data_IF_837660647673
#
_entry.id   IF_837660647673
#
_cell.length_a   1.000
_cell.length_b   1.000
_cell.length_c   1.000
_cell.angle_alpha   90.00
_cell.angle_beta   90.00
_cell.angle_gamma   90.00
#
_symmetry.space_group_name_H-M   'P 1'
#
loop_
_entity.id
_entity.type
_entity.pdbx_description
1 polymer ?
#
# COMPACT_ATOMS: atom_id res chain seq x y z
N UNK A 1 44.99 -15.68 -6.84
CA UNK A 1 44.04 -16.85 -7.42
C UNK A 1 42.47 -15.88 -7.91
N UNK A 2 42.64 -15.75 -9.14
CA UNK A 2 41.58 -15.19 -9.70
C UNK A 2 40.09 -16.47 -10.18
N UNK A 3 39.19 -16.41 -10.07
CA UNK A 3 37.87 -17.28 -10.26
C UNK A 3 37.33 -16.28 -10.99
N UNK A 4 37.35 -16.09 -12.32
CA UNK A 4 36.38 -15.35 -13.37
C UNK A 4 35.38 -17.04 -13.44
N UNK A 5 34.36 -16.45 -12.69
CA UNK A 5 33.25 -16.68 -13.17
C UNK A 5 32.44 -15.74 -14.40
N UNK A 6 32.05 -16.36 -15.63
CA UNK A 6 31.53 -15.46 -16.74
C UNK A 6 30.16 -15.51 -16.57
N UNK A 7 29.43 -15.17 -16.24
CA UNK A 7 28.21 -14.85 -16.41
C UNK A 7 27.59 -14.56 -17.19
N UNK A 8 26.99 -15.34 -18.32
CA UNK A 8 26.08 -15.29 -19.42
C UNK A 8 24.92 -13.91 -19.09
N UNK A 9 24.76 -12.99 -19.09
CA UNK A 9 23.93 -12.06 -18.77
C UNK A 9 23.07 -12.50 -20.71
N UNK A 10 22.10 -13.37 -20.46
CA UNK A 10 20.90 -13.04 -21.08
C UNK A 10 19.85 -12.25 -20.80
N UNK A 11 20.44 -10.65 -21.21
CA UNK A 11 19.32 -10.05 -21.64
C UNK A 11 18.12 -10.07 -21.92
N UNK A 12 17.12 -10.58 -21.51
CA UNK A 12 16.01 -10.03 -22.09
C UNK A 12 15.82 -8.64 -22.55
N UNK A 13 16.02 -8.86 -24.17
CA UNK A 13 15.78 -8.20 -24.74
C UNK A 13 14.55 -7.65 -24.88
N UNK A 14 13.79 -6.14 -24.91
CA UNK A 14 12.81 -5.68 -25.14
C UNK A 14 12.50 -6.14 -26.70
N UNK A 15 12.16 -7.52 -27.07
CA UNK A 15 11.14 -7.64 -27.99
C UNK A 15 9.83 -6.67 -28.02
N UNK A 16 9.81 -5.65 -28.88
CA UNK A 16 8.87 -5.12 -29.48
C UNK A 16 8.55 -5.83 -30.61
N UNK A 17 7.50 -6.83 -31.05
CA UNK A 17 7.30 -7.48 -31.40
C UNK A 17 6.18 -6.89 -32.36
N UNK A 18 6.69 -6.21 -33.24
CA UNK A 18 6.38 -5.63 -34.50
C UNK A 18 6.31 -6.94 -35.65
N UNK A 19 5.25 -7.83 -35.59
CA UNK A 19 5.33 -8.17 -36.61
C UNK A 19 4.79 -7.50 -38.24
N UNK A 20 5.65 -7.26 -38.75
CA UNK A 20 5.40 -6.45 -40.02
C UNK A 20 5.78 -8.13 -40.96
N UNK A 21 4.24 -8.58 -41.42
CA UNK A 21 4.16 -9.83 -42.62
C UNK A 21 3.93 -8.85 -43.63
N UNK A 22 4.91 -8.59 -44.60
CA UNK A 22 4.95 -8.40 -46.21
C UNK A 22 4.05 -9.32 -46.60
N UNK A 23 2.85 -9.70 -47.17
CA UNK A 23 2.59 -10.15 -47.65
C UNK A 23 2.40 -9.04 -49.11
N UNK A 24 2.14 -9.07 -51.06
CA UNK A 24 2.39 -8.42 -51.59
C UNK A 24 0.36 -8.39 -52.36
N UNK A 25 0.10 -7.27 -52.46
CA UNK A 25 -0.84 -6.76 -52.86
C UNK A 25 -2.13 -7.52 -53.45
N UNK A 26 -3.08 -7.32 -53.58
CA UNK A 26 -4.58 -6.76 -54.51
C UNK A 26 -5.84 -6.86 -53.84
N UNK A 27 -6.54 -5.38 -53.79
CA UNK A 27 -7.84 -5.40 -53.76
C UNK A 27 -8.39 -4.51 -52.68
N UNK A 28 -9.27 -3.57 -52.46
CA UNK A 28 -9.70 -2.73 -51.95
C UNK A 28 -10.83 -3.23 -51.35
N UNK A 29 -10.67 -3.52 -49.59
CA UNK A 29 -12.60 -3.53 -48.83
C UNK A 29 -12.29 -3.22 -47.66
N UNK A 30 -12.67 -2.18 -47.37
CA UNK A 30 -12.74 -1.81 -45.67
C UNK A 30 -12.87 -2.73 -44.78
N UNK A 31 -11.86 -2.81 -43.83
CA UNK A 31 -12.54 -3.70 -42.74
C UNK A 31 -13.27 -3.35 -41.38
N UNK A 32 -13.97 -3.80 -41.28
CA UNK A 32 -15.21 -3.85 -40.33
C UNK A 32 -14.88 -5.02 -39.27
N UNK A 33 -14.58 -4.68 -38.19
CA UNK A 33 -13.43 -5.54 -37.02
C UNK A 33 -14.64 -6.38 -36.51
N UNK A 34 -14.59 -7.16 -36.81
CA UNK A 34 -14.91 -8.38 -35.61
C UNK A 34 -13.79 -9.30 -35.13
N UNK A 35 -14.18 -9.29 -33.63
CA UNK A 35 -13.15 -9.85 -32.78
C UNK A 35 -13.80 -11.61 -32.61
N UNK A 36 -13.26 -12.40 -33.29
CA UNK A 36 -13.15 -13.85 -32.39
C UNK A 36 -12.48 -14.00 -31.32
N UNK A 37 -13.80 -14.32 -30.73
CA UNK A 37 -13.10 -14.99 -29.30
C UNK A 37 -12.24 -16.22 -29.34
N UNK A 38 -10.86 -16.08 -28.94
CA UNK A 38 -10.35 -17.57 -29.04
C UNK A 38 -10.17 -17.56 -27.41
N UNK A 39 -10.76 -18.03 -26.46
CA UNK A 39 -10.07 -18.81 -24.99
C UNK A 39 -8.79 -19.57 -25.17
N UNK A 40 -7.64 -18.70 -25.04
CA UNK A 40 -6.21 -19.69 -24.67
C UNK A 40 -6.19 -18.62 -23.04
N UNK A 41 -5.91 -20.23 -22.11
CA UNK A 41 -5.75 -20.10 -21.09
C UNK A 41 -4.87 -19.04 -20.13
N UNK A 42 -5.63 -17.82 -19.84
CA UNK A 42 -5.22 -16.34 -19.35
C UNK A 42 -4.86 -16.27 -17.99
N UNK A 43 -4.73 -18.05 -17.13
CA UNK A 43 -3.86 -17.70 -16.02
C UNK A 43 -2.05 -16.97 -16.03
N UNK A 44 -1.38 -18.02 -16.60
CA UNK A 44 -0.06 -17.86 -16.79
C UNK A 44 0.90 -16.86 -17.44
N UNK A 45 -0.13 -15.55 -18.00
CA UNK A 45 0.11 -14.02 -18.80
C UNK A 45 -0.08 -13.35 -17.30
N UNK A 46 -0.60 -13.59 -16.55
CA UNK A 46 -1.20 -12.46 -15.18
C UNK A 46 0.25 -12.53 -14.29
N UNK A 47 0.80 -13.33 -13.91
CA UNK A 47 1.90 -13.81 -13.57
C UNK A 47 3.13 -13.31 -13.42
N UNK A 48 3.41 -13.36 -15.21
CA UNK A 48 4.37 -13.20 -16.19
C UNK A 48 4.55 -11.18 -16.60
N UNK A 49 3.12 -10.76 -16.68
CA UNK A 49 3.54 -9.27 -16.62
C UNK A 49 3.22 -8.54 -15.15
N UNK A 50 3.11 -9.51 -14.49
CA UNK A 50 3.12 -8.75 -12.96
C UNK A 50 4.83 -8.47 -12.72
N UNK A 51 6.09 -9.57 -13.07
CA UNK A 51 7.23 -9.88 -12.80
C UNK A 51 7.65 -9.45 -13.86
N UNK A 52 7.48 -9.10 -14.73
CA UNK A 52 7.95 -8.07 -16.05
C UNK A 52 7.77 -6.78 -15.22
N UNK A 53 6.98 -6.23 -15.03
CA UNK A 53 6.91 -4.84 -14.33
C UNK A 53 7.92 -4.88 -12.98
N UNK A 54 8.08 -5.96 -12.19
CA UNK A 54 9.25 -5.88 -11.39
C UNK A 54 10.44 -5.64 -11.92
N UNK A 55 10.92 -6.33 -12.89
CA UNK A 55 11.76 -6.41 -13.38
C UNK A 55 12.25 -5.27 -14.07
N UNK A 56 11.19 -4.35 -14.92
CA UNK A 56 11.69 -3.21 -15.47
C UNK A 56 11.92 -2.32 -14.06
N UNK A 57 11.25 -2.21 -13.03
CA UNK A 57 11.74 -0.80 -11.90
C UNK A 57 12.97 -1.07 -11.41
N UNK A 58 13.48 -1.89 -10.95
CA UNK A 58 14.69 -2.51 -10.25
C UNK A 58 15.74 -2.14 -10.91
N UNK A 59 15.68 -1.75 -12.16
CA UNK A 59 17.03 -1.06 -12.84
C UNK A 59 16.60 0.09 -12.62
N UNK A 60 15.74 0.80 -12.81
CA UNK A 60 15.65 2.16 -12.72
C UNK A 60 16.27 2.95 -11.38
N UNK A 61 15.64 1.89 -10.42
CA UNK A 61 16.25 2.48 -9.11
C UNK A 61 18.38 2.73 -9.09
N UNK A 62 18.35 1.74 -10.16
CA UNK A 62 19.93 1.45 -9.83
C UNK A 62 20.69 3.14 -10.93
N UNK A 63 20.03 3.51 -11.69
CA UNK A 63 20.29 4.50 -13.16
C UNK A 63 20.45 6.06 -12.33
N UNK A 64 19.55 6.56 -10.90
CA UNK A 64 19.01 7.47 -10.12
C UNK A 64 20.25 7.24 -9.30
N UNK A 65 21.42 6.92 -9.27
CA UNK A 65 22.47 7.26 -8.24
C UNK A 65 22.71 8.89 -7.94
N UNK A 66 22.94 9.07 -6.79
CA UNK A 66 23.02 10.06 -6.22
C UNK A 66 22.00 11.03 -5.86
N UNK A 67 21.07 10.52 -4.61
CA UNK A 67 20.62 11.53 -3.33
C UNK A 67 19.92 10.12 -2.80
N UNK A 68 20.00 10.37 -0.96
CA UNK A 68 19.07 9.40 -0.17
C UNK A 68 17.85 8.78 -0.45
N UNK A 69 17.59 7.58 -0.93
CA UNK A 69 16.43 7.40 -1.80
C UNK A 69 15.71 6.57 -0.70
N UNK A 70 15.01 7.42 0.14
CA UNK A 70 14.35 6.85 1.07
C UNK A 70 12.62 5.74 -0.09
N UNK A 71 13.01 4.91 -0.58
CA UNK A 71 12.11 3.79 -1.23
C UNK A 71 11.46 3.11 -0.60
N UNK A 72 10.46 3.98 0.64
CA UNK A 72 9.50 3.18 1.01
C UNK A 72 8.16 3.06 -0.51
N UNK A 73 8.50 2.03 -1.03
CA UNK A 73 7.27 0.93 -1.86
C UNK A 73 6.13 1.51 -1.31
N UNK A 74 5.36 2.47 -1.20
CA UNK A 74 4.08 2.58 -0.55
C UNK A 74 2.56 2.15 -1.49
N UNK A 75 3.02 1.29 -2.00
CA UNK A 75 2.51 0.47 -2.73
C UNK A 75 2.25 -1.22 -2.21
N UNK A 76 1.15 -1.39 -1.66
CA UNK A 76 0.69 -2.48 -2.40
C UNK A 76 0.11 -2.43 -3.59
N UNK A 77 0.78 -1.80 -4.60
CA UNK A 77 1.15 -2.10 -6.03
C UNK A 77 -0.09 -1.07 -6.48
N UNK A 78 -0.21 0.45 -6.56
CA UNK A 78 -1.14 1.16 -7.13
C UNK A 78 -1.15 0.92 -8.34
N UNK A 79 -1.53 0.21 -9.31
CA UNK A 79 -1.69 0.44 -10.54
C UNK A 79 -3.23 0.36 -10.80
N UNK A 80 -3.96 1.49 -11.45
CA UNK A 80 -5.32 1.79 -11.59
C UNK A 80 -5.92 0.86 -12.74
N UNK A 81 -5.15 -0.29 -13.12
CA UNK A 81 -5.29 -1.43 -13.99
C UNK A 81 -5.91 -2.43 -13.37
N UNK A 82 -6.03 -2.78 -12.11
CA UNK A 82 -6.87 -4.14 -12.02
C UNK A 82 -7.80 -3.84 -10.47
N UNK A 83 -8.80 -2.62 -10.63
CA UNK A 83 -10.03 -2.47 -9.68
C UNK A 83 -11.38 -3.11 -10.53
N UNK A 84 -11.89 -3.48 -11.63
CA UNK A 84 -12.59 -3.84 -11.91
C UNK A 84 -12.38 -5.58 -12.47
N UNK A 85 -12.41 -6.60 -11.61
CA UNK A 85 -12.43 -8.17 -11.60
C UNK A 85 -11.32 -8.51 -11.84
N UNK A 86 -11.50 -9.24 -10.28
CA UNK A 86 -10.52 -10.81 -10.04
C UNK A 86 -8.66 -10.71 -10.07
N UNK A 87 -8.20 -10.82 -9.32
CA UNK A 87 -7.20 -11.30 -9.13
C UNK A 87 -5.65 -10.19 -9.76
N UNK A 88 -5.23 -9.54 -9.14
CA UNK A 88 -4.30 -8.83 -8.98
C UNK A 88 -2.79 -9.83 -8.79
N UNK A 89 -2.02 -9.79 -9.73
CA UNK A 89 -0.94 -11.39 -9.82
C UNK A 89 0.14 -10.38 -8.46
N UNK A 90 -0.03 -9.34 -7.82
CA UNK A 90 1.12 -9.00 -6.20
C UNK A 90 0.55 -10.45 -5.22
N UNK A 91 1.65 -10.86 -4.82
CA UNK A 91 1.40 -11.62 -3.37
C UNK A 91 2.45 -10.95 -2.46
N UNK A 92 1.79 -11.64 -1.03
CA UNK A 92 2.30 -10.86 0.30
C UNK A 92 2.53 -11.40 1.04
N UNK A 93 2.60 -13.24 0.63
CA UNK A 93 3.05 -14.17 1.02
C UNK A 93 4.06 -13.91 1.73
N UNK A 94 4.39 -14.08 3.31
CA UNK A 94 3.64 -15.32 4.01
C UNK A 94 2.75 -14.39 4.60
N UNK A 95 2.48 -13.20 4.70
CA UNK A 95 1.66 -12.32 5.79
C UNK A 95 -0.05 -12.08 5.08
N UNK A 96 -0.79 -12.13 6.09
CA UNK A 96 -2.31 -11.87 6.15
C UNK A 96 -2.66 -10.64 5.36
N UNK A 97 -4.08 -11.13 4.36
CA UNK A 97 -4.08 -10.21 3.60
C UNK A 97 -3.75 -9.41 2.64
N UNK A 98 -3.68 -8.63 2.18
CA UNK A 98 -3.51 -7.77 0.90
C UNK A 98 -3.97 -5.73 0.66
N UNK A 99 -3.99 -5.56 -0.52
CA UNK A 99 -4.06 -4.24 -0.55
C UNK A 99 -6.20 -4.10 -0.10
N UNK A 100 -6.12 -2.78 0.27
CA UNK A 100 -7.69 -2.76 0.99
C UNK A 100 -7.98 -3.19 2.71
N UNK A 101 -6.86 -4.37 3.04
CA UNK A 101 -6.95 -4.72 4.22
C UNK A 101 -6.15 -4.24 5.32
N UNK A 102 -6.16 -3.81 6.32
CA UNK A 102 -5.55 -3.30 7.65
C UNK A 102 -4.65 -4.98 8.31
N UNK A 103 -4.43 -5.82 7.48
CA UNK A 103 -4.14 -6.61 7.72
C UNK A 103 -2.11 -6.74 7.40
N UNK A 104 -1.61 -6.90 7.67
CA UNK A 104 0.28 -7.03 7.56
C UNK A 104 0.49 -7.00 6.23
N UNK A 105 -0.12 -7.73 5.51
CA UNK A 105 0.24 -7.80 3.83
C UNK A 105 -0.53 -6.43 3.34
N UNK A 106 -1.59 -6.22 4.05
CA UNK A 106 -2.41 -4.77 3.22
C UNK A 106 -1.09 -3.82 3.35
N UNK A 107 -0.93 -3.64 5.33
CA UNK A 107 0.02 -2.41 5.24
C UNK A 107 1.72 -2.09 5.47
N UNK A 108 2.35 -3.93 5.62
CA UNK A 108 3.25 -4.10 5.95
C UNK A 108 4.16 -4.12 4.62
N UNK A 109 4.80 -2.88 4.53
CA UNK A 109 6.03 -3.03 2.69
C UNK A 109 7.12 -3.26 2.83
N UNK A 110 7.94 -3.26 1.22
CA UNK A 110 9.27 -3.50 1.52
C UNK A 110 9.52 -2.10 1.77
N UNK A 111 11.00 -2.06 2.31
CA UNK A 111 11.05 -0.28 2.68
C UNK A 111 13.14 -0.83 3.30
N UNK A 112 13.64 0.12 2.19
CA UNK A 112 14.88 0.02 2.71
C UNK A 112 15.34 1.86 2.14
N UNK A 113 16.38 2.50 2.85
CA UNK A 113 17.13 3.59 2.71
C UNK A 113 18.81 2.85 1.81
N UNK A 114 19.33 4.40 0.81
CA UNK A 114 20.89 3.77 0.60
C UNK A 114 21.09 5.43 0.09
N UNK A 115 22.42 5.44 0.25
CA UNK A 115 23.12 6.26 -0.33
C UNK A 115 24.09 7.17 0.14
N UNK A 116 24.93 8.00 -0.56
CA UNK A 116 26.71 8.33 0.17
C UNK A 116 25.79 8.80 1.55
N UNK A 117 24.67 9.56 2.12
CA UNK A 117 24.46 10.29 3.30
C UNK A 117 24.34 8.95 4.84
N UNK A 118 23.96 7.40 3.72
CA UNK A 118 23.73 6.31 4.88
C UNK A 118 25.38 6.07 5.64
N UNK A 119 25.34 6.28 6.90
CA UNK A 119 26.94 6.08 7.48
C UNK A 119 26.96 4.49 7.25
N UNK A 120 28.67 4.25 7.33
CA UNK A 120 29.51 3.13 6.99
C UNK A 120 28.89 2.07 7.75
N UNK A 121 28.61 2.22 8.76
CA UNK A 121 28.39 1.45 9.93
C UNK A 121 26.83 0.64 9.56
N UNK A 122 26.00 1.34 8.81
CA UNK A 122 24.38 0.87 8.81
C UNK A 122 24.33 0.23 7.33
N UNK A 123 25.38 0.04 6.77
CA UNK A 123 24.95 -0.05 5.34
C UNK A 123 24.98 -1.93 5.36
N UNK A 124 23.67 -2.62 4.62
CA UNK A 124 23.42 -3.96 4.68
C UNK A 124 22.89 -4.36 6.35
N UNK A 125 22.45 -3.25 7.09
CA UNK A 125 21.80 -3.30 8.43
C UNK A 125 20.52 -4.00 8.13
N UNK A 126 20.13 -4.51 9.00
CA UNK A 126 18.10 -4.29 9.51
C UNK A 126 18.08 -3.70 10.31
N UNK A 127 16.77 -2.97 9.97
CA UNK A 127 16.00 -2.40 11.26
C UNK A 127 14.63 -2.93 11.44
N UNK A 128 14.71 -3.36 12.62
CA UNK A 128 13.37 -3.77 12.99
C UNK A 128 12.15 -3.11 14.06
N UNK A 129 12.38 -1.49 14.86
CA UNK A 129 11.42 -0.60 14.67
C UNK A 129 10.53 0.01 13.78
N UNK A 130 9.52 0.84 14.91
CA UNK A 130 8.23 1.20 13.75
C UNK A 130 8.80 2.24 12.99
N UNK A 131 7.94 2.14 11.80
CA UNK A 131 8.37 3.47 10.49
C UNK A 131 7.46 3.55 10.18
N UNK A 132 6.67 4.52 9.55
CA UNK A 132 5.22 4.74 8.80
C UNK A 132 5.97 5.66 7.55
N UNK A 133 4.95 5.39 6.28
CA UNK A 133 5.60 6.70 4.80
C UNK A 133 5.80 8.13 5.51
N UNK A 134 4.44 7.58 6.33
CA UNK A 134 4.63 9.87 6.55
C UNK A 134 5.47 10.65 7.25
N UNK A 135 6.25 9.58 7.71
CA UNK A 135 7.72 10.23 8.77
C UNK A 135 8.55 10.31 7.85
N UNK A 136 8.91 10.27 6.40
CA UNK A 136 9.79 10.98 5.33
C UNK A 136 9.68 12.44 5.72
N UNK A 137 8.40 12.60 5.65
CA UNK A 137 8.46 14.37 5.87
C UNK A 137 8.94 15.13 7.07
N UNK A 138 8.98 14.33 8.46
CA UNK A 138 9.64 14.99 9.34
C UNK A 138 11.17 14.83 9.17
N UNK A 139 11.03 13.28 8.76
CA UNK A 139 12.90 13.19 8.37
C UNK A 139 13.62 13.72 7.34
N UNK A 140 13.08 13.92 6.35
CA UNK A 140 13.92 15.13 5.04
C UNK A 140 13.38 16.43 5.45
N UNK A 141 12.72 16.71 6.29
CA UNK A 141 13.03 18.09 6.99
C UNK A 141 14.06 18.16 8.12
N UNK A 142 14.22 17.68 9.11
CA UNK A 142 15.40 17.81 9.26
C UNK A 142 16.63 17.41 9.00
N UNK A 143 16.62 16.43 7.97
CA UNK A 143 18.26 16.48 7.24
C UNK A 143 18.59 18.07 6.67
N UNK A 144 17.26 18.48 5.94
CA UNK A 144 17.62 19.65 5.13
C UNK A 144 17.51 21.09 6.54
N UNK A 145 17.56 20.55 7.75
CA UNK A 145 17.55 21.65 8.94
C UNK A 145 16.67 22.37 8.75
N UNK A 146 15.40 22.32 8.18
CA UNK A 146 13.62 23.10 7.98
C UNK A 146 13.11 22.72 9.02
N UNK A 147 12.01 23.08 9.41
CA UNK A 147 11.04 23.24 10.66
C UNK A 147 10.09 22.39 9.99
N UNK A 148 9.86 20.95 10.46
CA UNK A 148 8.68 20.01 10.09
C UNK A 148 7.23 20.33 10.54
N UNK A 149 7.27 21.84 10.85
CA UNK A 149 5.59 22.37 11.36
C UNK A 149 4.93 22.97 9.88
N UNK A 150 3.58 22.34 9.63
CA UNK A 150 3.00 23.16 8.73
C UNK A 150 2.27 24.28 9.56
N UNK A 151 3.50 25.25 9.44
CA UNK A 151 2.80 26.51 10.49
C UNK A 151 1.14 27.42 9.99
N UNK A 152 1.11 27.28 8.32
CA UNK A 152 -0.09 27.53 7.92
C UNK A 152 -1.60 26.33 7.95
N UNK A 153 -1.26 25.32 7.98
CA UNK A 153 -2.40 24.36 8.69
C UNK A 153 -2.12 24.65 10.07
N UNK A 154 -1.47 24.99 10.78
CA UNK A 154 -1.66 25.50 12.32
C UNK A 154 -2.69 26.42 12.40
N UNK A 155 -2.02 27.30 11.59
CA UNK A 155 -2.95 28.95 11.59
C UNK A 155 -3.98 28.40 11.55
N UNK A 156 -4.54 27.93 10.52
CA UNK A 156 -6.15 26.98 9.94
C UNK A 156 -6.51 26.32 10.80
N UNK A 157 -6.57 25.89 12.08
CA UNK A 157 -6.80 25.25 13.11
C UNK A 157 -6.82 23.52 12.74
N UNK A 158 -5.54 23.26 12.16
CA UNK A 158 -5.41 21.91 11.23
C UNK A 158 -4.56 21.02 12.62
N UNK A 159 -4.90 19.86 12.86
CA UNK A 159 -4.28 18.92 14.19
C UNK A 159 -2.63 19.19 13.11
N UNK A 160 -1.62 19.10 14.10
CA UNK A 160 0.08 18.83 13.75
C UNK A 160 -0.04 17.37 13.31
N UNK A 161 1.33 17.62 12.09
CA UNK A 161 1.50 16.35 11.97
C UNK A 161 2.05 14.95 12.58
N UNK A 162 1.44 14.23 12.20
CA UNK A 162 1.58 12.72 12.60
C UNK A 162 3.39 12.41 12.32
N UNK A 163 4.31 13.13 12.01
CA UNK A 163 5.42 12.60 11.13
C UNK A 163 6.46 12.70 12.27
N UNK A 164 7.13 11.61 12.55
CA UNK A 164 8.73 11.47 13.55
C UNK A 164 9.92 11.72 12.18
N UNK A 165 10.87 12.19 12.67
CA UNK A 165 12.30 12.36 12.44
C UNK A 165 13.00 10.68 13.23
N UNK A 166 13.00 10.18 11.82
CA UNK A 166 13.68 8.69 12.18
C UNK A 166 15.17 8.78 11.75
N UNK A 167 15.30 9.85 11.35
CA UNK A 167 16.77 9.89 11.09
C UNK A 167 17.79 9.77 12.49
N UNK A 168 17.82 9.30 13.25
CA UNK A 168 18.49 9.55 14.09
C UNK A 168 18.72 8.08 14.86
N UNK A 169 17.77 7.31 13.98
CA UNK A 169 17.26 5.57 14.12
C UNK A 169 18.45 4.89 12.67
N UNK A 170 17.80 5.64 12.20
CA UNK A 170 18.17 5.31 10.31
C UNK A 170 19.51 5.08 10.46
N UNK A 171 20.16 6.45 10.97
CA UNK A 171 21.57 6.56 10.88
C UNK A 171 22.60 5.80 11.79
N UNK A 172 21.57 5.01 12.82
CA UNK A 172 22.29 4.65 13.75
C UNK A 172 23.19 5.35 15.50
N UNK A 173 22.26 6.45 15.35
CA UNK A 173 22.67 7.56 16.35
C UNK A 173 22.03 6.83 17.65
N UNK A 174 20.79 6.31 17.67
CA UNK A 174 20.10 5.35 18.31
C UNK A 174 19.49 4.34 17.94
N UNK A 175 19.47 3.12 19.13
CA UNK A 175 19.25 1.73 18.88
C UNK A 175 17.92 1.89 18.97
N UNK A 176 16.69 2.51 19.21
CA UNK A 176 15.09 2.38 18.98
C UNK A 176 14.71 3.13 18.05
N UNK A 177 14.25 3.24 17.48
CA UNK A 177 12.52 3.90 16.71
C UNK A 177 12.10 4.99 17.79
N UNK A 178 12.15 6.27 17.46
CA UNK A 178 11.27 7.51 18.18
C UNK A 178 10.17 6.92 17.78
N UNK A 179 9.30 6.15 17.05
CA UNK A 179 8.04 5.84 16.36
C UNK A 179 7.62 4.39 17.52
N UNK A 180 7.02 4.84 18.41
CA UNK A 180 6.91 3.76 19.01
C UNK A 180 5.05 3.10 18.57
N UNK A 181 4.26 3.72 18.29
CA UNK A 181 3.25 3.77 17.40
C UNK A 181 2.72 3.89 16.07
N UNK A 182 1.71 3.29 15.47
CA UNK A 182 1.08 2.86 14.17
C UNK A 182 -0.41 3.51 14.30
N UNK A 183 -1.19 4.25 13.74
CA UNK A 183 -2.18 4.67 14.02
C UNK A 183 -2.69 3.64 12.47
N UNK A 184 -3.78 2.84 12.52
CA UNK A 184 -4.11 2.32 10.80
C UNK A 184 -5.59 3.11 10.81
N UNK A 185 -5.53 3.73 9.74
CA UNK A 185 -7.16 4.53 9.00
C UNK A 185 -7.43 3.35 8.86
N UNK A 186 -8.98 3.85 8.66
CA UNK A 186 -10.04 3.58 7.85
C UNK A 186 -11.16 4.67 7.33
N UNK A 187 -12.33 4.09 6.88
CA UNK A 187 -13.70 4.79 6.74
C UNK A 187 -14.85 3.91 7.08
N UNK A 188 -15.80 4.79 7.56
CA UNK A 188 -17.19 4.02 8.21
C UNK A 188 -17.76 4.03 6.81
N UNK A 189 -18.87 3.03 6.69
CA UNK A 189 -20.00 3.28 5.85
C UNK A 189 -20.48 4.38 5.88
N UNK A 190 -21.61 4.64 4.21
CA UNK A 190 -22.61 5.37 4.25
C UNK A 190 -23.56 5.79 5.16
N UNK A 191 -23.76 4.47 5.79
CA UNK A 191 -24.98 3.95 6.96
C UNK A 191 -24.10 4.51 8.22
N UNK A 192 -24.48 6.08 9.16
CA UNK A 192 -23.93 6.27 10.13
C UNK A 192 -24.06 5.67 11.37
N UNK A 193 -24.91 4.26 11.32
CA UNK A 193 -25.09 3.45 12.56
C UNK A 193 -23.87 2.21 12.35
N UNK A 194 -23.25 2.30 11.47
CA UNK A 194 -22.30 1.15 11.39
C UNK A 194 -20.66 1.88 11.26
N UNK A 195 -20.35 2.58 11.99
CA UNK A 195 -18.89 3.06 12.04
C UNK A 195 -17.98 2.18 12.13
N UNK A 196 -18.01 0.95 12.21
CA UNK A 196 -17.07 0.07 11.79
C UNK A 196 -17.02 -1.27 11.17
N UNK A 197 -18.10 -0.94 9.75
CA UNK A 197 -18.28 -1.38 8.69
C UNK A 197 -16.68 -1.42 7.45
N UNK A 198 -16.93 -2.27 6.74
CA UNK A 198 -15.92 -2.19 5.37
C UNK A 198 -16.41 -0.97 4.36
N UNK A 199 -15.93 0.45 4.64
CA UNK A 199 -15.90 1.25 3.30
C UNK A 199 -14.49 1.18 2.87
N UNK A 200 -13.71 0.28 1.95
CA UNK A 200 -12.38 0.48 1.59
C UNK A 200 -12.01 1.60 0.64
N UNK A 201 -13.41 2.17 0.01
CA UNK A 201 -13.27 3.28 -1.35
C UNK A 201 -13.39 4.54 -0.85
N UNK A 202 -14.04 4.55 0.76
CA UNK A 202 -14.31 5.76 1.37
C UNK A 202 -15.50 6.64 0.34
N UNK A 203 -16.19 5.27 -0.32
CA UNK A 203 -17.40 6.32 -1.06
C UNK A 203 -18.48 6.73 -0.14
N UNK A 204 -19.35 7.48 -0.65
CA UNK A 204 -20.39 8.33 0.17
C UNK A 204 -20.28 9.22 1.58
N UNK A 205 -21.07 9.56 2.38
CA UNK A 205 -20.66 10.88 3.41
C UNK A 205 -20.30 9.44 4.93
N UNK A 206 -18.81 10.04 4.52
CA UNK A 206 -18.27 8.82 5.76
C UNK A 206 -16.85 9.07 6.43
N UNK A 207 -17.11 8.70 7.77
CA UNK A 207 -15.90 9.22 8.78
C UNK A 207 -14.65 9.04 8.55
N UNK A 208 -13.59 9.42 8.78
CA UNK A 208 -12.15 8.56 8.94
C UNK A 208 -12.21 8.39 10.42
N UNK A 209 -12.07 7.06 10.54
CA UNK A 209 -11.71 6.24 11.81
C UNK A 209 -10.12 5.70 12.25
N UNK A 210 -9.63 5.70 13.16
CA UNK A 210 -8.64 4.53 13.64
C UNK A 210 -9.27 3.48 13.74
N UNK A 211 -9.19 2.27 12.66
CA UNK A 211 -9.74 0.88 12.96
C UNK A 211 -8.66 -0.08 13.73
N UNK A 212 -7.72 0.36 13.43
CA UNK A 212 -6.20 -0.60 14.10
C UNK A 212 -5.06 0.31 14.95
N UNK A 213 -4.26 -0.43 15.42
CA UNK A 213 -3.26 0.30 16.23
C UNK A 213 -2.04 -0.47 16.38
N UNK A 214 -0.91 -0.63 15.87
CA UNK A 214 0.53 -1.17 16.49
C UNK A 214 1.21 -0.44 17.52
N UNK A 215 1.58 -0.96 18.63
CA UNK A 215 2.51 -0.29 19.49
C UNK A 215 3.39 -1.02 19.92
N UNK A 216 4.55 -0.79 19.86
CA UNK A 216 5.90 -1.21 20.33
C UNK A 216 6.03 -0.93 21.60
N UNK A 217 5.60 -2.04 22.47
CA UNK A 217 5.73 -1.80 24.08
C UNK A 217 7.34 -2.20 24.55
N UNK A 218 8.58 -1.78 23.95
CA UNK A 218 9.60 -2.80 24.34
C UNK A 218 10.08 -4.28 24.73
N UNK A 219 10.00 -4.41 26.14
CA UNK A 219 10.31 -5.65 26.12
C UNK A 219 9.02 -6.66 25.93
N UNK A 220 7.87 -5.92 26.10
CA UNK A 220 6.59 -6.42 25.98
C UNK A 220 6.32 -7.04 24.66
N UNK A 221 6.72 -6.30 23.47
CA UNK A 221 7.19 -6.88 22.45
C UNK A 221 6.44 -6.14 21.50
N UNK A 222 6.01 -5.98 19.81
CA UNK A 222 4.79 -5.33 19.17
C UNK A 222 3.52 -6.14 18.94
N UNK A 223 2.88 -5.25 19.53
CA UNK A 223 1.76 -5.59 19.72
C UNK A 223 0.19 -5.13 18.21
N UNK A 224 -0.25 -5.81 17.59
CA UNK A 224 -1.45 -4.50 16.54
C UNK A 224 -3.07 -5.13 17.02
N UNK A 225 -3.70 -4.26 17.48
CA UNK A 225 -5.07 -4.46 17.69
C UNK A 225 -5.97 -3.77 16.39
N UNK A 226 -6.93 -4.86 15.71
CA UNK A 226 -7.73 -4.80 15.09
C UNK A 226 -9.30 -4.52 15.59
N UNK A 227 -9.98 -3.57 14.75
CA UNK A 227 -11.51 -3.59 15.11
C UNK A 227 -11.98 -3.62 13.77
N UNK A 228 -13.69 -3.97 14.34
CA UNK A 228 -14.48 -4.09 13.13
C UNK A 228 -14.17 -4.65 12.33
N UNK A 229 -15.16 -4.80 10.94
CA UNK A 229 -14.64 -5.49 9.66
C UNK A 229 -13.29 -5.38 8.82
N UNK A 230 -12.75 -6.41 8.85
CA UNK A 230 -11.52 -6.52 7.75
C UNK A 230 -11.54 -7.27 6.60
N UNK A 231 -11.46 -6.91 5.84
CA UNK A 231 -11.16 -7.25 4.80
C UNK A 231 -10.04 -8.13 3.77
N UNK A 232 -10.34 -9.10 2.60
CA UNK A 232 -9.22 -9.71 2.45
C UNK A 232 -8.45 -10.85 3.01
N UNK A 233 -9.34 -11.76 4.34
CA UNK A 233 -8.69 -12.24 5.08
C UNK A 233 -8.82 -13.51 4.42
N UNK A 234 -7.19 -13.51 4.67
CA UNK A 234 -6.25 -14.73 3.55
C UNK A 234 -5.49 -14.73 3.93
N UNK A 235 -4.38 -15.94 3.37
CA UNK A 235 -3.31 -16.30 2.95
C UNK A 235 -2.71 -16.59 1.42
N UNK A 236 -1.99 -16.07 0.77
CA UNK A 236 -1.54 -16.43 -0.02
C UNK A 236 -0.39 -17.33 0.24
N UNK A 237 -0.15 -18.66 -0.98
CA UNK A 237 0.77 -19.39 -1.23
C UNK A 237 2.14 -18.37 -1.63
N UNK A 238 3.62 -19.00 -1.29
CA UNK A 238 4.85 -18.11 -1.70
C UNK A 238 4.89 -18.69 -4.06
N UNK A 239 3.79 -19.14 -4.30
CA UNK A 239 3.46 -18.93 -5.73
C UNK A 239 2.19 -18.95 -5.88
N UNK A 240 1.69 -17.44 -5.93
CA UNK A 240 0.46 -16.94 -6.32
C UNK A 240 0.39 -15.94 -7.37
N UNK A 241 -0.57 -15.82 -7.91
CA UNK A 241 -1.53 -17.26 -8.31
C UNK A 241 -1.05 -18.22 -9.04
N UNK A 242 -2.01 -19.26 -8.97
CA UNK A 242 -1.07 -20.40 -9.31
C UNK A 242 -2.34 -21.09 -10.17
N UNK A 243 -1.98 -22.54 -10.72
CA UNK A 243 -3.06 -22.97 -11.57
C UNK A 243 -4.36 -23.83 -10.36
N UNK A 244 -4.05 -23.60 -9.21
CA UNK A 244 -4.96 -24.20 -8.14
C UNK A 244 -6.04 -22.57 -7.59
N UNK A 245 -5.22 -21.62 -8.20
CA UNK A 245 -6.05 -20.85 -7.90
C UNK A 245 -7.23 -20.76 -8.43
N UNK A 246 -8.57 -20.67 -7.71
CA UNK A 246 -9.57 -19.91 -8.02
C UNK A 246 -9.99 -18.42 -8.73
N UNK A 247 -10.89 -18.57 -9.63
CA UNK A 247 -10.63 -16.86 -10.63
C UNK A 247 -11.61 -16.02 -9.25
N UNK A 248 -12.06 -16.29 -8.36
CA UNK A 248 -12.38 -15.64 -7.20
C UNK A 248 -12.16 -15.56 -5.92
N UNK A 249 -11.06 -16.62 -6.07
CA UNK A 249 -10.34 -16.52 -4.50
C UNK A 249 -9.24 -15.44 -3.57
N UNK A 250 -9.74 -13.81 -4.22
CA UNK A 250 -8.96 -12.87 -3.07
C UNK A 250 -10.29 -11.75 -3.74
N UNK A 251 -11.57 -12.31 -2.61
CA UNK A 251 -12.45 -11.24 -3.02
C UNK A 251 -12.37 -10.36 -1.66
N UNK A 252 -12.46 -8.86 -2.43
CA UNK A 252 -13.24 -8.23 -1.62
C UNK A 252 -14.04 -8.37 -0.14
N UNK A 253 -14.97 -9.75 -0.58
CA UNK A 253 -16.19 -10.64 0.21
C UNK A 253 -15.52 -11.16 0.78
N UNK A 254 -14.02 -11.62 1.60
CA UNK A 254 -13.58 -12.70 2.63
C UNK A 254 -13.02 -11.62 3.71
N UNK A 255 -14.36 -11.59 4.81
CA UNK A 255 -14.30 -10.32 5.89
C UNK A 255 -14.28 -11.33 6.80
N UNK A 256 -13.22 -10.79 7.64
CA UNK A 256 -12.66 -11.34 9.58
C UNK A 256 -13.46 -9.95 10.59
N UNK A 257 -14.42 -10.10 10.99
CA UNK A 257 -15.03 -9.38 12.21
C UNK A 257 -14.39 -9.74 13.35
N UNK A 258 -13.43 -8.30 13.81
CA UNK A 258 -12.94 -8.42 15.30
C UNK A 258 -13.75 -7.56 16.13
N UNK A 259 -14.83 -6.97 15.65
CA UNK A 259 -16.35 -6.56 16.48
C UNK A 259 -15.42 -5.64 17.11
N UNK A 260 -16.21 -5.25 18.08
CA UNK A 260 -16.02 -3.73 19.42
C UNK A 260 -15.32 -4.21 20.05
N UNK A 261 -14.83 -5.22 20.30
CA UNK A 261 -13.55 -5.94 21.89
C UNK A 261 -12.58 -6.00 20.92
N UNK A 262 -12.34 -5.63 19.46
CA UNK A 262 -10.93 -6.09 18.44
C UNK A 262 -10.65 -7.38 18.51
N UNK A 263 -9.49 -7.55 17.55
CA UNK A 263 -8.72 -8.93 17.52
C UNK A 263 -7.09 -8.30 17.98
N UNK A 264 -6.55 -9.10 19.06
CA UNK A 264 -5.14 -9.03 19.24
C UNK A 264 -4.06 -9.61 18.50
N UNK A 265 -2.94 -9.37 18.08
CA UNK A 265 -2.04 -9.63 17.22
C UNK A 265 -0.60 -9.57 18.12
N UNK A 266 0.09 -10.54 17.96
CA UNK A 266 1.74 -10.29 18.22
C UNK A 266 2.56 -10.41 17.15
N UNK A 267 2.97 -9.25 16.48
CA UNK A 267 3.29 -9.05 14.90
C UNK A 267 5.15 -9.20 15.58
N UNK A 268 5.49 -9.01 16.30
CA UNK A 268 6.86 -9.60 16.49
C UNK A 268 6.83 -11.17 16.41
N UNK A 269 5.81 -11.93 16.69
CA UNK A 269 6.04 -13.29 17.15
C UNK A 269 5.50 -13.82 15.92
N UNK A 270 4.45 -13.24 15.65
CA UNK A 270 3.50 -13.96 14.49
C UNK A 270 2.95 -12.64 13.58
N UNK A 271 3.94 -12.70 12.13
CA UNK A 271 3.81 -11.46 11.39
C UNK A 271 3.00 -11.97 10.46
N UNK A 272 2.35 -13.12 10.91
CA UNK A 272 1.41 -13.59 9.66
C UNK A 272 -0.21 -13.58 10.52
N UNK A 273 -0.12 -12.79 11.60
CA UNK A 273 -1.78 -12.71 12.37
C UNK A 273 -2.70 -13.57 12.20
N UNK A 274 -2.56 -15.44 12.55
CA UNK A 274 -2.64 -16.18 12.55
C UNK A 274 -3.35 -16.27 13.79
N UNK A 275 -2.72 -16.05 14.74
CA UNK A 275 -3.46 -16.33 16.29
C UNK A 275 -4.12 -14.96 16.93
N UNK A 276 -5.25 -14.53 16.84
CA UNK A 276 -5.91 -13.59 17.77
C UNK A 276 -5.58 -13.94 19.57
N UNK A 277 -4.88 -13.66 20.14
CA UNK A 277 -4.72 -13.10 21.74
C UNK A 277 -5.63 -12.66 22.49
N UNK A 278 -6.49 -11.87 21.82
CA UNK A 278 -7.56 -10.95 22.75
C UNK A 278 -7.81 -11.71 24.61
N UNK A 279 -7.76 -12.96 23.95
CA UNK A 279 -8.64 -13.68 25.25
C UNK A 279 -7.90 -13.76 26.28
N UNK A 280 -6.80 -14.28 25.78
CA UNK A 280 -5.30 -14.85 26.44
C UNK A 280 -4.81 -13.35 26.80
N UNK A 281 -4.58 -12.22 26.30
CA UNK A 281 -4.31 -10.96 26.66
C UNK A 281 -4.74 -10.02 26.99
N UNK A 282 -5.73 -10.04 27.93
CA UNK A 282 -7.24 -9.02 27.54
C UNK A 282 -7.27 -7.64 28.21
N UNK A 283 -5.57 -8.06 28.84
CA UNK A 283 -5.21 -6.35 29.74
C UNK A 283 -4.43 -5.59 28.48
N UNK A 284 -3.71 -6.13 27.77
CA UNK A 284 -3.41 -5.34 26.44
C UNK A 284 -4.51 -5.17 25.67
N UNK A 285 -4.95 -5.77 25.21
CA UNK A 285 -6.47 -5.37 23.88
C UNK A 285 -7.43 -4.30 24.63
N UNK A 286 -7.61 -4.70 26.43
CA UNK A 286 -8.26 -3.19 26.36
C UNK A 286 -7.43 -2.20 26.78
N UNK A 287 -6.44 -2.07 27.07
CA UNK A 287 -5.52 -1.06 26.95
C UNK A 287 -4.88 -0.31 25.61
N UNK A 288 -4.85 -1.12 25.02
CA UNK A 288 -4.82 -0.86 23.33
C UNK A 288 -5.86 -0.47 22.77
N UNK A 289 -7.34 -0.68 23.07
CA UNK A 289 -8.33 -0.17 22.54
C UNK A 289 -9.13 0.95 22.95
N UNK A 290 -8.79 1.37 24.65
CA UNK A 290 -8.93 2.89 24.97
C UNK A 290 -7.91 3.41 24.14
N UNK A 291 -7.08 3.12 24.11
CA UNK A 291 -5.55 4.41 23.08
C UNK A 291 -6.34 4.42 21.42
N UNK A 292 -7.02 3.17 20.84
CA UNK A 292 -7.97 3.20 19.57
C UNK A 292 -8.97 4.80 19.74
N UNK A 293 -9.50 3.98 21.07
CA UNK A 293 -10.54 4.86 20.94
C UNK A 293 -10.47 6.67 21.45
N UNK A 294 -9.39 6.85 22.13
CA UNK A 294 -8.76 8.24 22.49
C UNK A 294 -8.48 8.39 21.18
N UNK A 295 -8.15 8.63 19.99
CA UNK A 295 -7.34 8.82 18.93
C UNK A 295 -8.71 9.09 17.98
N UNK A 296 -9.44 8.08 17.85
CA UNK A 296 -10.92 8.66 17.31
C UNK A 296 -11.82 9.73 17.72
N UNK A 297 -11.55 9.98 18.84
CA UNK A 297 -12.17 11.41 19.60
C UNK A 297 -11.35 12.38 18.98
N UNK A 298 -10.03 12.24 17.97
CA UNK A 298 -8.99 13.78 17.62
C UNK A 298 -8.87 13.31 16.13
N UNK A 299 -9.15 12.29 15.85
CA UNK A 299 -9.31 12.13 14.10
C UNK A 299 -9.85 13.20 13.05
N UNK A 300 -8.88 13.94 12.37
CA UNK A 300 -9.62 14.60 11.63
C UNK A 300 -9.89 14.01 10.57
N UNK A 301 -11.35 14.27 10.30
CA UNK A 301 -11.80 14.12 9.03
C UNK A 301 -12.80 15.29 8.43
N UNK A 302 -12.32 15.77 7.26
CA UNK A 302 -12.36 16.55 6.65
C UNK A 302 -13.85 16.06 5.62
N UNK A 303 -14.78 16.84 5.18
CA UNK A 303 -15.64 16.65 4.16
C UNK A 303 -14.75 16.75 2.84
N UNK A 304 -15.22 15.32 1.96
CA UNK A 304 -13.93 14.99 0.89
C UNK A 304 -14.78 15.52 -0.58
N UNK A 305 -15.87 16.11 -0.12
CA UNK A 305 -16.84 15.86 -1.49
C UNK A 305 -17.80 14.92 -1.45
N UNK A 306 -18.80 14.70 -2.70
CA UNK A 306 -19.60 13.92 -2.70
C UNK A 306 -19.25 12.44 -3.58
N UNK A 307 -18.05 12.51 -3.86
CA UNK A 307 -17.59 11.25 -4.53
C UNK A 307 -18.02 11.42 -6.19
N UNK A 308 -17.72 10.53 -6.07
CA UNK A 308 -18.25 9.63 -7.93
C UNK A 308 -19.71 9.68 -8.34
N UNK A 309 -20.35 10.13 -7.16
CA UNK A 309 -21.91 9.66 -7.14
C UNK A 309 -22.61 11.27 -7.47
N UNK A 310 -21.63 12.16 -8.29
CA UNK A 310 -22.71 13.54 -8.23
C UNK A 310 -22.54 14.03 -9.05
N UNK A 311 -22.83 15.07 -9.84
CA UNK A 311 -22.44 16.27 -11.09
C UNK A 311 -21.74 16.95 -11.03
N UNK A 312 -20.37 16.73 -10.13
CA UNK A 312 -18.59 16.81 -10.45
C UNK A 312 -18.58 16.03 -11.13
N UNK A 313 -18.38 15.08 -11.48
CA UNK A 313 -18.08 14.14 -12.79
C UNK A 313 -18.59 14.14 -13.83
N UNK A 314 -19.36 14.77 -14.11
CA UNK A 314 -19.83 15.50 -15.10
C UNK A 314 -19.09 16.69 -15.50
N UNK A 315 -18.79 17.65 -14.62
CA UNK A 315 -18.14 18.95 -14.29
C UNK A 315 -16.71 18.58 -14.88
N UNK A 316 -16.34 17.24 -14.07
CA UNK A 316 -14.85 17.47 -14.57
C UNK A 316 -14.58 16.54 -16.02
N UNK A 317 -15.75 15.76 -16.54
CA UNK A 317 -15.60 15.59 -17.85
C UNK A 317 -16.05 16.56 -18.72
N UNK A 318 -16.74 17.70 -18.50
CA UNK A 318 -16.78 19.04 -19.41
C UNK A 318 -15.44 19.68 -19.23
N UNK A 319 -15.08 20.02 -18.29
CA UNK A 319 -13.29 20.83 -18.16
C UNK A 319 -12.71 19.80 -19.00
N UNK A 320 -12.66 18.66 -18.99
CA UNK A 320 -11.67 17.86 -19.77
C UNK A 320 -11.76 17.85 -21.13
N UNK A 321 -12.94 17.87 -21.52
CA UNK A 321 -13.50 18.30 -23.03
C UNK A 321 -13.25 19.73 -23.29
N UNK A 322 -13.59 20.73 -22.37
CA UNK A 322 -12.44 21.94 -22.86
C UNK A 322 -11.25 22.15 -22.71
N UNK A 323 -10.30 21.20 -22.00
CA UNK A 323 -8.80 21.24 -22.13
C UNK A 323 -8.21 20.26 -23.43
N UNK A 324 -9.55 19.53 -24.52
CA UNK A 324 -8.81 18.82 -25.56
C UNK A 324 -8.57 17.52 -25.00
N UNK A 325 -9.39 17.09 -24.10
CA UNK A 325 -9.55 15.69 -23.67
C UNK A 325 -8.77 15.10 -22.85
N UNK A 326 -7.89 16.07 -21.56
CA UNK A 326 -7.28 16.09 -20.51
C UNK A 326 -8.03 16.62 -19.43
N UNK A 327 -7.86 15.80 -18.21
CA UNK A 327 -8.45 16.24 -16.93
C UNK A 327 -6.85 17.21 -16.32
N UNK A 328 -7.93 18.14 -16.07
CA UNK A 328 -7.50 19.19 -15.41
C UNK A 328 -8.38 20.04 -14.13
N UNK A 329 -8.29 21.12 -13.36
CA UNK A 329 -8.93 21.76 -12.61
C UNK A 329 -10.45 22.19 -13.32
N UNK A 330 -11.55 21.63 -12.09
CA UNK A 330 -13.19 21.34 -12.64
C UNK A 330 -13.63 22.61 -11.56
N UNK A 331 -13.28 22.32 -10.83
CA UNK A 331 -13.93 23.79 -9.90
C UNK A 331 -13.75 24.96 -10.02
N UNK A 332 -14.72 25.64 -10.37
CA UNK A 332 -14.87 26.95 -10.63
C UNK A 332 -15.32 27.49 -9.76
#
# INVERSE_FOLDING_TARGET
>A
LLLTTTTYYLLPTCCLLLATYYLPLTTNLLPTYYMLHATCNMLHLRALTHHMLTTCYLPLATLLGVATSYYSLLTTRYLPLATLGGVAGANNWPLRGGKTSNFQGGIRVNSWISGGAVPLAMRGGKLSGLAAVWDAYATFAALAGADPTDHRAAAAGLPAIDSVDLWPYLSGQVATSPRVRIEIGSATCEDPSEPRCINKWGWGNVTTIVQGLIEDRGSDGVWKLLTGRNSMNGWQGPLYPNATTPADIWSFNDIYDCGDTGCLFRIDLDPTEHSDLRDSEPAIAASMLKQLQALNTTTFSPYRGRGEQDRDVAAACAAAREYGGFYGPFLK
#
